data_IF_464407351942
#
_entry.id   IF_464407351942
#
_cell.length_a   1.000
_cell.length_b   1.000
_cell.length_c   1.000
_cell.angle_alpha   90.00
_cell.angle_beta   90.00
_cell.angle_gamma   90.00
#
_symmetry.space_group_name_H-M   'P 1'
#
loop_
_entity.id
_entity.type
_entity.pdbx_description
1 polymer ?
#
# COMPACT_ATOMS: atom_id res chain seq x y z
N UNK A 1 -24.80 -2.13 7.82
CA UNK A 1 -24.57 -0.76 7.19
C UNK A 1 -25.00 0.39 7.88
N UNK A 2 -24.28 0.37 9.16
CA UNK A 2 -24.61 2.00 10.22
C UNK A 2 -23.41 2.88 10.24
N UNK A 3 -22.51 3.31 9.44
CA UNK A 3 -21.25 3.59 9.18
C UNK A 3 -22.27 4.92 8.56
N UNK A 4 -21.94 6.29 8.96
CA UNK A 4 -22.66 7.46 9.07
C UNK A 4 -21.69 7.95 8.25
N UNK A 5 -20.37 7.47 7.84
CA UNK A 5 -19.85 8.41 6.76
C UNK A 5 -19.67 7.63 5.60
N UNK A 6 -19.10 8.45 4.59
CA UNK A 6 -18.63 8.14 3.04
C UNK A 6 -17.81 6.83 3.19
N UNK A 7 -18.62 5.68 2.30
CA UNK A 7 -17.73 4.12 1.75
C UNK A 7 -17.71 4.39 0.67
N UNK A 8 -16.49 4.49 0.09
CA UNK A 8 -16.42 3.90 -1.25
C UNK A 8 -15.47 2.94 -1.61
N UNK A 9 -15.10 2.20 -3.01
CA UNK A 9 -14.08 1.44 -3.44
C UNK A 9 -12.65 2.47 -4.14
N UNK A 10 -11.92 1.57 -4.09
CA UNK A 10 -10.63 2.68 -4.72
C UNK A 10 -10.88 2.61 -5.97
N UNK A 11 -12.10 1.77 -6.90
CA UNK A 11 -12.09 2.21 -8.03
C UNK A 11 -12.79 3.60 -8.74
N UNK A 12 -13.60 4.34 -7.43
CA UNK A 12 -14.04 5.14 -7.42
C UNK A 12 -13.21 6.60 -6.72
N UNK A 13 -12.20 6.56 -6.03
CA UNK A 13 -11.07 7.42 -5.83
C UNK A 13 -10.50 8.06 -6.74
N UNK A 14 -10.38 9.18 -6.73
CA UNK A 14 -9.73 10.17 -7.39
C UNK A 14 -8.36 11.18 -6.76
N UNK A 15 -8.48 11.61 -6.31
CA UNK A 15 -7.92 12.60 -5.30
C UNK A 15 -7.62 12.48 -4.04
N UNK A 16 -6.82 12.92 -3.01
CA UNK A 16 -7.03 13.20 -1.56
C UNK A 16 -7.45 14.84 -1.24
N UNK A 17 -7.02 15.66 -2.37
CA UNK A 17 -7.46 16.50 -2.46
C UNK A 17 -9.02 16.92 -1.35
N UNK A 18 -9.95 16.03 -1.55
CA UNK A 18 -11.09 16.36 -1.10
C UNK A 18 -11.31 15.14 0.08
N UNK A 19 -9.94 14.82 0.80
CA UNK A 19 -10.03 14.71 2.58
C UNK A 19 -9.35 15.60 2.87
N UNK A 20 -8.62 16.39 2.58
CA UNK A 20 -8.06 17.65 3.70
C UNK A 20 -8.77 17.92 5.37
N UNK A 21 -8.28 17.25 6.39
CA UNK A 21 -8.46 17.41 7.70
C UNK A 21 -9.33 16.70 7.92
N UNK A 22 -9.77 15.41 6.91
CA UNK A 22 -10.92 14.21 7.43
C UNK A 22 -9.67 13.11 8.08
N UNK A 23 -10.30 12.33 8.75
CA UNK A 23 -10.18 11.37 9.47
C UNK A 23 -10.49 10.01 7.99
N UNK A 24 -9.60 9.04 8.02
CA UNK A 24 -9.68 8.31 6.82
C UNK A 24 -9.08 7.25 6.56
N UNK A 25 -10.05 6.17 6.96
CA UNK A 25 -9.32 4.57 6.99
C UNK A 25 -9.33 3.64 5.92
N UNK A 26 -8.10 3.68 5.02
CA UNK A 26 -8.06 2.65 3.96
C UNK A 26 -7.94 1.11 4.28
N UNK A 27 -9.15 0.36 3.79
CA UNK A 27 -9.13 -0.95 4.12
C UNK A 27 -8.54 -1.41 2.94
N UNK A 28 -7.31 -2.08 3.10
CA UNK A 28 -6.64 -3.31 2.94
C UNK A 28 -5.48 -2.56 2.57
N UNK A 29 -4.04 -3.69 1.40
CA UNK A 29 -2.47 -3.34 1.39
C UNK A 29 -2.39 -3.35 0.43
N UNK A 30 -2.97 -3.85 -0.48
CA UNK A 30 -2.63 -3.90 -2.15
C UNK A 30 -1.68 -2.47 -2.11
N UNK A 31 -1.12 -2.48 -4.00
CA UNK A 31 -0.48 -1.24 -4.40
C UNK A 31 -1.65 -0.07 -4.54
N UNK A 32 -2.74 -0.16 -4.99
CA UNK A 32 -3.57 1.10 -4.91
C UNK A 32 -4.34 1.62 -3.19
N UNK A 33 -4.38 0.69 -2.29
CA UNK A 33 -4.50 0.82 -0.91
C UNK A 33 -3.31 1.58 -0.06
N UNK A 34 -2.17 1.20 -0.37
CA UNK A 34 -0.90 1.75 -0.05
C UNK A 34 -0.76 3.37 -0.74
N UNK A 35 -0.82 3.72 -2.30
CA UNK A 35 -0.82 4.60 -2.61
C UNK A 35 -1.69 5.60 -2.39
N UNK A 36 -3.16 5.21 -2.50
CA UNK A 36 -4.11 6.44 -1.88
C UNK A 36 -3.80 6.75 -0.55
N UNK A 37 -3.75 5.50 0.30
CA UNK A 37 -2.98 5.99 1.68
C UNK A 37 -2.00 7.52 1.72
N UNK A 38 -1.14 6.89 0.76
CA UNK A 38 0.18 8.04 0.94
C UNK A 38 -0.70 9.59 -0.18
N UNK A 39 -1.14 9.40 -0.96
CA UNK A 39 -1.87 10.31 -1.37
C UNK A 39 -2.82 11.51 -0.37
N UNK A 40 -3.51 10.62 0.47
CA UNK A 40 -4.35 11.14 1.60
C UNK A 40 -3.65 11.60 2.40
N UNK A 41 -2.37 11.45 3.03
CA UNK A 41 -1.61 11.53 4.11
C UNK A 41 -1.08 13.07 3.53
N UNK A 42 -0.13 12.81 2.32
CA UNK A 42 0.33 14.15 1.51
C UNK A 42 -0.92 15.16 1.32
N UNK A 43 -1.83 15.15 1.21
CA UNK A 43 -3.14 16.27 1.51
C UNK A 43 -3.81 16.22 2.91
N UNK A 44 -2.91 15.53 3.49
CA UNK A 44 -3.55 16.21 4.82
C UNK A 44 -4.80 15.97 5.37
N UNK A 45 -4.50 14.56 4.75
CA UNK A 45 -6.03 13.73 5.76
C UNK A 45 -5.40 12.79 6.79
N UNK A 46 -6.24 12.74 8.35
CA UNK A 46 -5.51 11.82 9.00
C UNK A 46 -5.77 10.43 8.39
N UNK A 47 -4.80 9.82 8.08
CA UNK A 47 -4.93 8.49 7.55
C UNK A 47 -4.41 7.50 7.97
N UNK A 48 -5.29 6.09 8.38
CA UNK A 48 -4.86 5.33 8.45
C UNK A 48 -5.26 3.87 7.63
N UNK A 49 -4.38 3.03 7.53
CA UNK A 49 -4.81 1.70 6.84
C UNK A 49 -4.92 0.49 7.63
N UNK A 50 -6.19 -0.08 7.21
CA UNK A 50 -6.19 -1.62 7.93
C UNK A 50 -5.71 -2.77 7.20
N UNK A 51 -4.74 -3.61 8.10
CA UNK A 51 -4.41 -4.52 7.38
C UNK A 51 -4.86 -6.09 7.64
N UNK A 52 -5.03 -6.80 6.91
CA UNK A 52 -5.82 -8.47 7.68
C UNK A 52 -4.33 -9.59 7.65
N UNK A 53 -3.65 -9.24 6.78
CA UNK A 53 -2.56 -10.53 6.84
C UNK A 53 -0.97 -10.01 7.09
N UNK A 54 -0.07 -10.34 7.12
CA UNK A 54 0.69 -9.87 7.43
C UNK A 54 1.27 -9.44 5.77
N UNK A 55 2.31 -8.12 5.64
CA UNK A 55 3.07 -7.78 4.36
C UNK A 55 4.53 -7.77 4.43
N UNK A 56 4.77 -7.62 3.41
CA UNK A 56 6.31 -7.14 3.30
C UNK A 56 6.39 -5.86 2.23
N UNK A 57 6.87 -4.58 3.63
CA UNK A 57 7.17 -3.34 2.65
C UNK A 57 8.53 -3.74 2.46
N UNK A 58 8.38 -3.40 1.16
CA UNK A 58 9.59 -3.30 -0.15
C UNK A 58 9.95 -2.21 -0.73
N UNK A 59 11.31 -1.81 -0.52
CA UNK A 59 11.48 -0.73 -1.73
C UNK A 59 11.23 -0.80 -3.29
N UNK A 60 11.49 0.23 -4.50
CA UNK A 60 11.36 -0.56 -5.62
C UNK A 60 12.73 -0.59 -5.96
N UNK A 61 13.87 -0.09 -5.11
CA UNK A 61 15.13 -0.82 -5.35
C UNK A 61 14.98 -1.88 -5.08
N UNK A 62 14.82 -2.86 -3.57
CA UNK A 62 14.69 -4.03 -3.32
C UNK A 62 13.63 -5.03 -4.69
N UNK A 63 12.89 -4.10 -5.12
CA UNK A 63 11.96 -5.14 -5.96
C UNK A 63 13.05 -5.53 -7.16
N UNK A 64 13.22 -4.22 -7.64
CA UNK A 64 14.41 -4.08 -9.12
C UNK A 64 15.51 -5.16 -9.04
N UNK A 65 16.30 -5.36 -7.84
CA UNK A 65 17.21 -6.37 -7.59
C UNK A 65 16.59 -7.60 -7.48
N UNK A 66 15.68 -8.06 -6.76
CA UNK A 66 15.09 -8.80 -6.87
C UNK A 66 14.88 -9.46 -8.22
N UNK A 67 14.19 -9.01 -8.73
CA UNK A 67 13.67 -9.09 -10.62
C UNK A 67 14.99 -9.60 -11.07
N UNK A 68 16.20 -8.87 -10.75
CA UNK A 68 17.82 -8.93 -11.64
C UNK A 68 18.07 -10.27 -11.04
N UNK A 69 17.72 -10.53 -9.64
CA UNK A 69 18.56 -11.91 -9.15
C UNK A 69 17.64 -13.33 -9.77
N UNK A 70 16.54 -13.00 -10.32
CA UNK A 70 15.28 -13.76 -10.49
C UNK A 70 16.11 -14.70 -11.99
N UNK A 71 16.65 -13.43 -13.23
CA UNK A 71 17.30 -14.17 -13.88
C UNK A 71 18.16 -15.11 -13.94
N UNK A 72 18.84 -15.28 -12.90
CA UNK A 72 20.26 -15.40 -12.41
C UNK A 72 20.30 -16.71 -11.32
N UNK A 73 19.46 -16.55 -10.38
CA UNK A 73 19.57 -17.25 -9.39
C UNK A 73 18.04 -17.98 -9.51
N UNK A 74 18.12 -19.53 -8.59
CA UNK A 74 16.78 -19.54 -8.04
C UNK A 74 15.67 -19.16 -7.49
N UNK A 75 14.81 -19.17 -7.82
CA UNK A 75 13.80 -18.10 -7.05
C UNK A 75 13.11 -17.99 -5.55
N UNK A 76 13.83 -19.58 -4.79
CA UNK A 76 13.34 -19.84 -3.49
C UNK A 76 14.81 -18.92 -2.63
N UNK A 77 16.42 -18.98 -3.45
CA UNK A 77 17.07 -17.88 -3.18
C UNK A 77 16.69 -16.38 -2.75
N UNK A 78 16.58 -16.01 -4.09
CA UNK A 78 16.20 -14.71 -4.41
C UNK A 78 14.77 -14.52 -3.18
N UNK A 79 13.91 -15.20 -2.87
CA UNK A 79 13.16 -14.97 -2.05
C UNK A 79 13.34 -14.62 -0.57
N UNK A 80 14.14 -16.02 -0.28
CA UNK A 80 14.82 -15.89 1.08
C UNK A 80 15.82 -13.95 1.49
N UNK A 81 16.50 -13.99 0.29
CA UNK A 81 17.65 -12.80 0.46
C UNK A 81 16.14 -11.40 0.32
N UNK A 82 15.71 -11.43 -0.36
CA UNK A 82 14.69 -10.16 -0.35
C UNK A 82 14.14 -10.12 0.56
N UNK A 83 13.18 -11.01 1.69
CA UNK A 83 12.87 -11.29 2.86
C UNK A 83 13.18 -10.97 3.79
N UNK A 84 14.79 -11.55 4.33
CA UNK A 84 15.57 -11.11 5.18
C UNK A 84 16.71 -10.05 5.12
N UNK A 85 16.19 -9.41 4.16
CA UNK A 85 16.72 -7.36 3.99
C UNK A 85 15.92 -6.33 4.90
#
# INVERSE_FOLDING_TARGET
ENFPGDVIHSSSYKSGKSYSGKNVLVVGSGNSGMEIAYDLATHGANTSIVIRSPIHVMTKELIRLGMTLAHHLPLNLVDKLLVMA
#
